data_IF_649551579239
#
_entry.id   IF_649551579239
#
_cell.length_a   1.000
_cell.length_b   1.000
_cell.length_c   1.000
_cell.angle_alpha   90.00
_cell.angle_beta   90.00
_cell.angle_gamma   90.00
#
_symmetry.space_group_name_H-M   'P 1'
#
loop_
_entity.id
_entity.type
_entity.pdbx_description
1 polymer ?
#
# COMPACT_ATOMS: atom_id res chain seq x y z
N UNK A 1 -20.60 -2.14 -19.25
CA UNK A 1 -19.40 -0.90 -18.22
C UNK A 1 -19.56 0.09 -18.49
N UNK A 2 -19.48 1.03 -17.65
CA UNK A 2 -19.66 2.63 -17.89
C UNK A 2 -17.99 3.10 -18.57
N UNK A 3 -18.11 4.05 -19.47
CA UNK A 3 -16.65 4.31 -19.98
C UNK A 3 -16.56 5.37 -18.77
N UNK A 4 -14.82 5.26 -18.42
CA UNK A 4 -14.67 6.26 -17.48
C UNK A 4 -14.21 7.18 -17.94
N UNK A 5 -14.39 8.13 -16.91
CA UNK A 5 -13.45 9.65 -17.17
C UNK A 5 -12.55 9.71 -16.39
N UNK A 6 -11.92 10.67 -16.36
CA UNK A 6 -10.73 11.15 -15.18
C UNK A 6 -11.74 11.83 -14.54
N UNK A 7 -12.79 12.65 -14.02
CA UNK A 7 -13.45 13.49 -13.48
C UNK A 7 -14.46 12.32 -12.69
N UNK A 8 -14.65 10.79 -13.28
CA UNK A 8 -15.66 9.85 -12.54
C UNK A 8 -14.86 9.70 -10.62
N UNK A 9 -15.90 9.77 -10.00
CA UNK A 9 -15.31 9.42 -9.24
C UNK A 9 -14.31 8.40 -8.65
N UNK A 10 -13.81 8.20 -7.62
CA UNK A 10 -12.73 6.93 -7.83
C UNK A 10 -12.80 5.71 -7.53
N UNK A 11 -14.30 5.79 -6.52
CA UNK A 11 -14.65 4.64 -6.06
C UNK A 11 -16.56 3.73 -7.70
N UNK A 12 -16.20 4.79 -8.51
CA UNK A 12 -16.41 4.36 -9.73
C UNK A 12 -15.55 3.86 -10.57
N UNK A 13 -14.27 3.88 -10.73
CA UNK A 13 -13.19 3.71 -11.61
C UNK A 13 -12.26 3.25 -10.60
N UNK A 14 -12.39 2.36 -9.62
CA UNK A 14 -11.11 2.07 -8.86
C UNK A 14 -10.98 0.78 -9.61
N UNK A 15 -11.54 -0.22 -10.41
CA UNK A 15 -11.06 -1.08 -11.07
C UNK A 15 -11.79 -1.17 -12.04
N UNK A 16 -10.69 -1.38 -13.50
CA UNK A 16 -10.99 -1.00 -14.95
C UNK A 16 -10.43 -1.68 -15.85
N UNK A 17 -10.77 -2.30 -16.69
CA UNK A 17 -10.70 -2.77 -17.56
C UNK A 17 -10.33 -1.91 -18.94
N UNK A 18 -9.17 -2.30 -19.09
CA UNK A 18 -7.86 -1.50 -20.42
C UNK A 18 -7.90 -2.58 -21.63
N UNK A 19 -8.83 -1.94 -22.58
CA UNK A 19 -8.59 -2.73 -23.82
C UNK A 19 -9.19 -1.57 -25.18
N UNK A 20 -9.08 -2.37 -26.14
CA UNK A 20 -9.74 -1.59 -27.73
C UNK A 20 -11.23 -2.02 -27.73
N UNK A 21 -11.99 -0.49 -27.87
CA UNK A 21 -13.37 -0.78 -28.25
C UNK A 21 -13.92 -2.02 -29.12
N UNK A 22 -12.77 -1.99 -30.35
CA UNK A 22 -12.89 -2.65 -31.70
C UNK A 22 -13.06 -4.44 -31.55
N UNK A 23 -12.34 -5.13 -30.32
CA UNK A 23 -12.68 -6.28 -30.39
C UNK A 23 -13.50 -6.97 -29.46
N UNK A 24 -13.98 -6.35 -28.41
CA UNK A 24 -15.17 -6.74 -27.49
C UNK A 24 -16.14 -7.94 -28.52
N UNK A 25 -16.35 -9.02 -28.03
CA UNK A 25 -17.44 -10.30 -27.94
C UNK A 25 -18.13 -9.35 -27.03
N UNK A 26 -19.84 -9.06 -27.16
CA UNK A 26 -20.39 -8.39 -25.55
C UNK A 26 -20.59 -9.06 -24.75
N UNK A 27 -19.64 -8.93 -23.69
CA UNK A 27 -19.29 -9.44 -22.34
C UNK A 27 -20.60 -10.12 -20.91
N UNK A 28 -21.57 -10.77 -21.50
CA UNK A 28 -22.45 -10.84 -20.47
C UNK A 28 -22.22 -11.12 -19.03
N UNK A 29 -21.96 -9.89 -18.47
CA UNK A 29 -21.77 -9.99 -17.01
C UNK A 29 -22.93 -10.76 -16.08
N UNK A 30 -24.40 -9.94 -16.84
CA UNK A 30 -25.21 -10.63 -16.15
C UNK A 30 -25.39 -12.46 -15.99
N UNK A 31 -24.81 -12.81 -17.06
CA UNK A 31 -24.71 -14.49 -16.93
C UNK A 31 -23.22 -14.88 -16.28
N UNK A 32 -22.05 -14.17 -16.08
CA UNK A 32 -21.21 -14.17 -15.20
C UNK A 32 -21.69 -14.20 -13.63
N UNK A 33 -23.04 -13.04 -13.22
CA UNK A 33 -23.21 -13.07 -12.22
C UNK A 33 -24.61 -13.75 -11.75
N UNK A 34 -25.00 -14.91 -12.97
CA UNK A 34 -25.85 -15.46 -12.66
C UNK A 34 -24.81 -16.66 -12.39
N UNK A 35 -23.89 -17.17 -13.60
CA UNK A 35 -22.74 -18.42 -12.90
C UNK A 35 -22.33 -18.45 -11.89
N UNK A 36 -22.33 -17.32 -11.01
CA UNK A 36 -21.93 -17.09 -9.69
C UNK A 36 -23.13 -17.53 -9.05
N UNK A 37 -24.32 -17.83 -9.38
CA UNK A 37 -25.34 -17.97 -8.12
C UNK A 37 -25.58 -20.05 -8.28
N UNK A 38 -25.24 -20.46 -9.18
CA UNK A 38 -25.39 -21.74 -9.75
C UNK A 38 -24.26 -23.05 -9.06
N UNK A 39 -23.13 -22.52 -8.65
CA UNK A 39 -22.29 -23.65 -7.83
C UNK A 39 -22.73 -23.63 -5.93
N UNK A 40 -23.60 -24.61 -6.03
CA UNK A 40 -24.03 -25.04 -5.01
C UNK A 40 -22.87 -25.00 -3.29
N UNK A 41 -22.82 -23.70 -3.07
CA UNK A 41 -23.18 -24.27 -1.29
C UNK A 41 -23.56 -22.49 -0.41
N UNK A 42 -24.09 -21.93 -1.21
CA UNK A 42 -24.39 -20.32 -1.11
C UNK A 42 -25.57 -20.14 0.40
N UNK A 43 -25.81 -20.54 1.05
CA UNK A 43 -26.54 -19.81 2.11
C UNK A 43 -25.62 -19.32 3.31
N UNK A 44 -24.47 -19.69 3.45
CA UNK A 44 -23.86 -18.73 4.65
C UNK A 44 -23.14 -17.85 4.18
N UNK A 45 -22.51 -18.07 2.61
CA UNK A 45 -21.57 -16.96 2.13
C UNK A 45 -22.86 -15.76 1.38
N UNK A 46 -24.33 -16.15 1.63
CA UNK A 46 -24.80 -15.24 1.16
C UNK A 46 -25.20 -13.60 1.86
N UNK A 47 -24.43 -14.09 2.99
CA UNK A 47 -24.67 -12.63 4.18
C UNK A 47 -23.61 -11.71 3.81
N UNK A 48 -22.50 -12.58 3.51
CA UNK A 48 -20.79 -11.58 3.04
C UNK A 48 -20.75 -11.49 1.96
N UNK A 49 -21.67 -12.03 0.79
CA UNK A 49 -21.49 -11.34 -0.10
C UNK A 49 -22.92 -10.40 -0.70
N UNK A 50 -23.64 -9.54 0.06
CA UNK A 50 -24.38 -8.94 -0.26
C UNK A 50 -23.71 -7.34 0.03
N UNK A 51 -22.19 -7.36 0.83
CA UNK A 51 -21.63 -6.42 1.31
C UNK A 51 -20.52 -5.94 0.20
N UNK A 52 -19.93 -7.14 -1.07
CA UNK A 52 -18.99 -7.14 -1.59
C UNK A 52 -19.40 -7.50 -3.34
N UNK A 53 -21.06 -7.89 -3.21
CA UNK A 53 -21.35 -7.49 -4.96
C UNK A 53 -21.92 -6.34 -5.24
N UNK A 54 -22.27 -5.39 -3.79
CA UNK A 54 -22.74 -4.36 -4.60
C UNK A 54 -21.49 -3.18 -4.93
N UNK A 55 -20.24 -3.66 -4.15
CA UNK A 55 -19.19 -2.84 -4.75
C UNK A 55 -18.33 -2.65 -6.11
N UNK A 56 -18.35 -4.60 -6.50
CA UNK A 56 -17.51 -4.81 -7.86
C UNK A 56 -18.69 -4.06 -9.07
N UNK A 57 -20.28 -4.57 -9.40
CA UNK A 57 -20.59 -5.03 -10.08
C UNK A 57 -21.06 -3.63 -10.76
N UNK A 58 -21.14 -2.17 -9.69
CA UNK A 58 -21.33 -0.81 -9.90
C UNK A 58 -19.88 0.01 -10.37
N UNK A 59 -18.88 -0.60 -9.88
CA UNK A 59 -17.18 0.25 -9.70
C UNK A 59 -16.24 -0.40 -10.85
N UNK A 60 -16.52 -0.97 -11.82
CA UNK A 60 -15.61 -1.85 -13.02
C UNK A 60 -15.97 -0.79 -14.07
N UNK A 61 -15.82 -0.15 -14.34
CA UNK A 61 -14.78 0.66 -15.50
C UNK A 61 -14.00 0.20 -16.80
N UNK A 62 -14.75 0.76 -17.85
CA UNK A 62 -13.96 0.54 -19.37
C UNK A 62 -12.83 1.80 -19.41
N UNK A 63 -12.11 1.71 -19.67
CA UNK A 63 -11.06 2.35 -20.43
C UNK A 63 -10.29 2.13 -21.49
N UNK A 64 -10.77 2.85 -22.69
CA UNK A 64 -10.01 2.83 -23.78
C UNK A 64 -8.37 2.92 -23.67
N UNK A 65 -7.85 2.27 -24.12
CA UNK A 65 -6.55 2.11 -24.16
C UNK A 65 -5.56 3.72 -24.20
N UNK A 66 -6.08 3.91 -25.58
CA UNK A 66 -5.40 5.50 -25.85
C UNK A 66 -5.76 6.96 -24.74
N UNK A 67 -7.36 6.54 -24.13
CA UNK A 67 -7.85 7.56 -23.79
C UNK A 67 -6.90 7.29 -22.00
N UNK A 68 -6.49 6.19 -21.81
CA UNK A 68 -5.89 5.53 -19.90
C UNK A 68 -4.62 6.61 -20.68
N UNK A 69 -4.03 6.11 -21.38
CA UNK A 69 -2.45 6.16 -21.01
C UNK A 69 -2.22 7.85 -21.49
N UNK A 70 -3.57 8.41 -22.07
CA UNK A 70 -3.45 10.31 -21.84
C UNK A 70 -3.82 10.92 -20.81
N UNK A 71 -4.54 9.88 -19.76
CA UNK A 71 -5.33 10.63 -18.83
C UNK A 71 -5.02 10.22 -17.33
N UNK A 72 -4.32 9.04 -17.14
CA UNK A 72 -4.01 8.14 -16.21
C UNK A 72 -2.53 7.62 -16.03
N UNK A 73 -1.88 7.43 -15.24
CA UNK A 73 -0.45 7.15 -14.77
C UNK A 73 -0.43 5.62 -14.69
N UNK A 74 0.85 4.54 -15.14
CA UNK A 74 0.65 3.71 -15.23
C UNK A 74 2.21 3.28 -14.93
N UNK A 75 2.67 2.17 -14.07
CA UNK A 75 3.89 1.26 -14.10
C UNK A 75 4.83 1.49 -15.19
N UNK A 76 6.27 1.39 -15.61
CA UNK A 76 6.57 1.11 -16.66
C UNK A 76 6.06 -0.20 -17.44
N UNK A 77 6.14 0.08 -18.66
CA UNK A 77 5.46 -1.25 -19.78
C UNK A 77 4.14 -1.46 -19.91
N UNK A 78 3.28 -0.58 -18.91
CA UNK A 78 1.70 -0.61 -18.56
C UNK A 78 1.38 1.28 -19.63
N UNK A 79 0.13 1.13 -20.10
CA UNK A 79 -0.89 0.04 -19.89
C UNK A 79 -0.92 -1.24 -20.84
N UNK A 80 -1.28 -2.24 -20.36
CA UNK A 80 -1.56 -3.85 -21.62
C UNK A 80 -2.86 -3.95 -21.94
N UNK A 81 -3.49 -3.99 -23.43
CA UNK A 81 -4.63 -4.53 -23.69
C UNK A 81 -4.77 -5.65 -22.94
N UNK A 82 -6.46 -5.41 -22.16
CA UNK A 82 -7.25 -7.10 -21.62
C UNK A 82 -6.96 -7.18 -20.32
N UNK A 83 -6.36 -5.82 -19.88
CA UNK A 83 -5.09 -6.20 -18.44
C UNK A 83 -6.19 -5.45 -17.22
N UNK A 84 -6.54 -5.61 -16.58
CA UNK A 84 -7.49 -5.27 -15.09
C UNK A 84 -6.63 -4.49 -14.50
N UNK A 85 -7.12 -3.21 -14.41
CA UNK A 85 -5.97 -2.36 -13.37
C UNK A 85 -6.81 -1.83 -11.80
N UNK A 86 -6.68 -1.43 -11.40
CA UNK A 86 -7.16 -1.02 -10.17
C UNK A 86 -6.13 0.06 -9.36
N UNK A 87 -6.59 1.69 -8.98
CA UNK A 87 -6.24 2.14 -8.43
C UNK A 87 -6.43 2.74 -6.92
N UNK A 88 -5.49 3.25 -5.72
CA UNK A 88 -5.85 3.49 -4.89
C UNK A 88 -6.37 4.90 -4.71
N UNK A 89 -6.98 5.22 -3.16
CA UNK A 89 -7.41 6.36 -3.16
C UNK A 89 -6.30 7.72 -2.96
N UNK A 90 -5.22 6.57 -2.15
CA UNK A 90 -3.76 7.88 -1.94
C UNK A 90 -3.45 8.01 -3.42
N UNK A 91 -3.28 7.48 -4.68
CA UNK A 91 -3.10 7.80 -5.54
C UNK A 91 -3.88 7.01 -6.90
N UNK A 92 -4.69 8.57 -6.71
CA UNK A 92 -6.28 8.28 -7.54
C UNK A 92 -5.96 8.41 -9.07
N UNK A 93 -4.72 8.96 -9.55
CA UNK A 93 -4.68 8.63 -10.88
C UNK A 93 -3.36 7.69 -11.40
N UNK A 94 -3.05 6.80 -10.51
CA UNK A 94 -2.17 5.67 -10.91
C UNK A 94 -2.51 4.45 -10.39
N UNK A 95 -2.65 3.69 -11.77
CA UNK A 95 -3.21 2.46 -12.22
C UNK A 95 -2.28 1.75 -11.75
N UNK A 96 -2.54 0.44 -11.20
CA UNK A 96 -1.51 -0.64 -11.35
C UNK A 96 -2.22 -1.81 -11.86
N UNK A 97 -1.45 -3.10 -11.79
CA UNK A 97 -2.55 -4.44 -12.40
C UNK A 97 -2.63 -4.92 -10.85
N UNK A 98 -4.04 -5.25 -11.01
CA UNK A 98 -4.60 -5.92 -9.56
C UNK A 98 -3.61 -7.16 -8.83
N UNK A 99 -2.96 -7.64 -9.55
CA UNK A 99 -1.58 -8.61 -9.17
C UNK A 99 -0.43 -7.74 -8.05
N UNK A 100 -0.26 -6.63 -8.48
CA UNK A 100 0.24 -5.92 -7.66
C UNK A 100 0.07 -5.11 -6.31
N UNK A 101 -1.44 -4.86 -6.79
CA UNK A 101 -1.70 -3.35 -5.75
C UNK A 101 -1.14 -3.86 -4.43
N UNK A 102 -1.63 -4.86 -4.06
CA UNK A 102 -1.51 -5.07 -2.06
C UNK A 102 0.09 -4.76 -1.98
N UNK A 103 1.18 -4.68 -2.57
CA UNK A 103 2.51 -4.93 -2.28
C UNK A 103 2.52 -3.33 -2.51
N UNK A 104 2.06 -2.61 -3.77
CA UNK A 104 2.50 -1.18 -3.99
C UNK A 104 1.75 -0.56 -2.79
N UNK A 105 0.79 -1.02 -2.34
CA UNK A 105 -0.28 -0.12 -1.52
C UNK A 105 0.66 -0.13 -0.07
N UNK A 106 0.94 -1.19 0.50
CA UNK A 106 1.93 -1.58 1.83
C UNK A 106 3.37 -0.77 1.56
N UNK A 107 3.55 -1.38 0.50
CA UNK A 107 4.56 -0.19 0.33
C UNK A 107 4.78 1.42 0.43
N UNK A 108 3.85 2.03 -0.19
CA UNK A 108 3.59 3.48 -0.22
C UNK A 108 3.05 3.28 1.11
N UNK A 109 2.54 3.02 2.15
CA UNK A 109 1.95 2.99 3.74
C UNK A 109 3.41 3.10 4.27
N UNK A 110 4.38 2.21 4.07
CA UNK A 110 5.32 2.04 4.51
C UNK A 110 6.37 3.45 4.62
N UNK A 111 6.37 3.63 2.89
CA UNK A 111 7.50 4.88 3.04
C UNK A 111 6.61 6.68 3.76
N UNK A 112 5.51 6.53 3.66
CA UNK A 112 4.85 7.44 4.41
C UNK A 112 5.21 7.49 5.76
N UNK A 113 5.06 6.22 6.77
CA UNK A 113 5.77 6.64 8.11
C UNK A 113 6.96 6.78 7.86
N UNK A 114 7.76 6.36 7.04
CA UNK A 114 9.33 6.19 7.20
C UNK A 114 9.39 7.70 6.63
N UNK A 115 9.16 8.20 6.10
CA UNK A 115 8.92 9.91 5.77
C UNK A 115 8.71 10.79 7.05
N UNK A 116 7.67 10.79 7.59
CA UNK A 116 7.11 11.29 8.82
C UNK A 116 8.27 11.18 9.64
N UNK A 117 8.43 9.79 10.31
CA UNK A 117 9.55 9.63 11.11
C UNK A 117 10.83 10.30 10.94
N UNK A 118 11.15 10.30 9.48
CA UNK A 118 12.27 11.36 9.08
C UNK A 118 12.29 12.51 8.95
N UNK A 119 11.06 13.16 8.83
CA UNK A 119 10.66 14.59 8.37
C UNK A 119 10.47 14.92 10.37
N UNK A 120 10.30 14.81 11.47
CA UNK A 120 10.51 14.46 12.69
C UNK A 120 12.17 14.52 13.43
N UNK A 121 12.99 13.99 12.53
CA UNK A 121 13.69 14.27 13.23
C UNK A 121 13.98 12.60 13.57
N UNK A 122 14.05 11.62 13.24
CA UNK A 122 13.85 10.52 13.31
C UNK A 122 15.62 9.70 13.71
N UNK A 123 16.48 9.33 14.52
CA UNK A 123 17.56 9.13 14.25
C UNK A 123 17.44 7.52 14.38
N UNK A 124 16.47 6.70 14.27
CA UNK A 124 16.35 5.07 14.30
C UNK A 124 14.88 4.63 14.38
N UNK A 125 14.46 3.62 12.77
CA UNK A 125 13.72 3.34 13.48
C UNK A 125 13.41 1.86 13.47
N UNK A 126 12.70 1.21 14.72
CA UNK A 126 12.88 -0.07 14.97
C UNK A 126 11.59 -1.10 15.12
N UNK A 127 11.96 -2.22 13.76
CA UNK A 127 10.99 -3.17 14.23
C UNK A 127 10.85 -3.89 15.42
N UNK A 128 9.62 -4.01 16.29
CA UNK A 128 9.93 -4.51 17.50
C UNK A 128 9.02 -5.98 17.60
N UNK A 129 7.77 -5.77 16.53
CA UNK A 129 7.17 -6.80 16.91
C UNK A 129 6.09 -6.46 14.94
N UNK A 130 6.37 -7.66 14.71
CA UNK A 130 5.56 -8.16 13.39
C UNK A 130 4.33 -9.61 13.30
N UNK A 131 3.10 -9.14 13.13
CA UNK A 131 1.96 -9.78 13.32
C UNK A 131 1.63 -10.23 11.39
N UNK A 132 2.10 -11.41 10.87
CA UNK A 132 1.86 -11.14 9.50
C UNK A 132 0.88 -12.78 9.14
N UNK A 133 0.20 -12.42 8.84
CA UNK A 133 -1.53 -13.41 8.64
C UNK A 133 -1.58 -14.06 9.57
N UNK A 134 -1.71 -13.48 11.20
CA UNK A 134 -1.94 -14.13 12.42
C UNK A 134 -0.49 -14.89 12.58
N UNK A 135 0.32 -14.57 12.10
CA UNK A 135 1.19 -15.45 12.69
C UNK A 135 1.91 -14.09 13.69
N UNK A 136 2.11 -13.98 14.86
CA UNK A 136 2.98 -13.63 15.71
C UNK A 136 4.34 -13.77 15.91
N UNK A 137 5.72 -12.69 15.27
CA UNK A 137 7.27 -12.68 15.14
C UNK A 137 7.36 -11.46 15.91
N UNK A 138 8.09 -12.04 17.46
CA UNK A 138 8.77 -10.85 18.05
C UNK A 138 9.74 -11.18 17.66
N UNK A 139 10.46 -9.74 17.96
CA UNK A 139 11.62 -9.12 16.79
C UNK A 139 12.59 -8.82 18.48
N UNK A 140 13.66 -9.55 18.30
CA UNK A 140 14.79 -9.63 19.59
C UNK A 140 15.59 -8.22 18.84
N UNK A 141 15.41 -6.82 19.16
CA UNK A 141 16.14 -6.25 18.75
C UNK A 141 17.54 -6.16 20.08
N UNK A 142 18.12 -6.86 20.13
CA UNK A 142 19.74 -7.05 20.78
C UNK A 142 20.62 -5.74 19.91
N UNK A 143 20.07 -4.54 20.06
CA UNK A 143 21.28 -3.86 19.50
C UNK A 143 22.62 -3.22 20.38
N UNK A 144 23.23 -4.63 20.75
CA UNK A 144 24.45 -3.89 21.16
C UNK A 144 25.51 -3.77 20.30
N UNK A 145 25.96 -2.79 20.90
CA UNK A 145 27.01 -1.64 20.22
C UNK A 145 26.80 -0.71 19.20
N UNK A 146 26.29 0.06 19.59
CA UNK A 146 26.14 1.19 18.43
C UNK A 146 27.59 2.59 19.49
N UNK A 147 28.72 2.62 18.63
CA UNK A 147 30.05 3.17 19.18
C UNK A 147 29.58 4.67 19.12
N UNK A 148 29.53 5.38 20.04
CA UNK A 148 29.62 6.89 20.57
C UNK A 148 30.62 7.41 20.56
N UNK A 149 30.41 9.06 19.61
CA UNK A 149 30.85 10.15 20.18
C UNK A 149 32.62 10.14 19.26
N UNK A 150 33.32 10.59 18.83
CA UNK A 150 34.72 10.52 17.95
C UNK A 150 35.25 9.45 17.55
N UNK A 151 35.53 9.37 16.63
CA UNK A 151 36.12 9.19 15.47
C UNK A 151 36.00 7.85 14.94
N UNK A 152 35.30 7.49 13.47
CA UNK A 152 36.11 7.41 12.15
C UNK A 152 35.42 7.92 10.98
N UNK A 153 36.15 9.06 10.54
CA UNK A 153 35.40 9.12 9.21
C UNK A 153 36.21 8.12 8.19
N UNK A 154 35.32 7.16 7.34
CA UNK A 154 35.75 6.81 6.16
C UNK A 154 34.66 6.73 5.19
N UNK A 155 35.24 7.87 4.27
CA UNK A 155 34.67 7.57 3.09
C UNK A 155 34.11 7.26 2.51
N UNK A 156 32.16 7.57 2.12
CA UNK A 156 31.25 7.12 1.10
C UNK A 156 30.15 7.82 1.44
N UNK A 157 29.82 9.09 1.32
CA UNK A 157 28.71 9.61 1.64
C UNK A 157 27.43 9.50 0.03
N UNK A 158 27.81 8.61 -0.81
CA UNK A 158 27.23 8.44 -2.07
C UNK A 158 26.66 7.20 -2.37
N UNK A 159 26.09 6.21 -1.50
CA UNK A 159 25.62 5.17 -2.32
C UNK A 159 24.66 4.38 -0.68
N UNK A 160 24.68 5.16 0.20
CA UNK A 160 23.68 4.03 1.48
C UNK A 160 22.15 3.87 1.01
N UNK A 161 22.01 4.01 -0.04
CA UNK A 161 20.54 3.69 -0.36
C UNK A 161 19.79 2.18 -0.79
N UNK A 162 20.62 1.76 -1.21
CA UNK A 162 20.76 0.10 -1.74
C UNK A 162 21.16 -0.87 -0.59
N UNK A 163 20.03 -2.01 -0.48
CA UNK A 163 20.35 -3.19 -0.33
C UNK A 163 20.65 -3.79 1.31
N UNK A 164 19.92 -4.01 2.19
CA UNK A 164 19.80 -5.36 3.17
C UNK A 164 19.06 -5.56 3.49
N UNK A 165 17.97 -7.21 3.15
CA UNK A 165 18.43 -8.24 3.67
C UNK A 165 18.09 -8.63 4.51
N UNK A 166 17.20 -9.31 4.99
CA UNK A 166 16.64 -10.43 4.61
C UNK A 166 15.67 -11.25 5.72
N UNK A 167 14.75 -12.12 5.30
CA UNK A 167 13.43 -13.20 6.27
C UNK A 167 14.23 -13.14 7.55
N UNK A 168 13.83 -12.96 8.76
CA UNK A 168 14.02 -12.98 9.90
C UNK A 168 15.39 -12.28 10.89
N UNK A 169 15.70 -10.84 9.92
CA UNK A 169 16.04 -9.69 11.00
C UNK A 169 15.48 -8.61 10.91
N UNK A 170 14.86 -7.50 11.91
CA UNK A 170 14.42 -6.32 12.34
C UNK A 170 14.72 -5.39 11.28
N UNK A 171 13.58 -5.29 10.44
CA UNK A 171 13.61 -3.99 9.58
C UNK A 171 14.09 -2.39 10.43
N UNK A 172 15.63 -1.82 10.33
CA UNK A 172 15.80 -0.75 11.03
C UNK A 172 16.07 0.04 9.89
N UNK A 173 15.74 1.18 10.43
CA UNK A 173 16.08 2.94 9.49
C UNK A 173 16.97 3.22 10.00
N UNK A 174 18.08 3.97 10.05
CA UNK A 174 19.07 4.54 10.47
C UNK A 174 19.23 6.37 9.74
N UNK A 175 19.22 7.14 10.43
CA UNK A 175 18.84 8.65 9.87
C UNK A 175 20.60 9.81 10.63
N UNK A 176 20.70 10.05 9.79
CA UNK A 176 21.70 11.19 9.74
C UNK A 176 21.57 12.08 10.88
N UNK A 177 22.04 12.70 11.60
CA UNK A 177 21.30 13.91 12.73
C UNK A 177 21.05 15.51 11.83
N UNK A 178 19.85 15.71 11.51
CA UNK A 178 19.80 16.59 10.62
C UNK A 178 20.27 18.10 11.20
N UNK A 179 20.31 18.61 9.81
CA UNK A 179 21.24 20.14 9.65
C UNK A 179 20.13 20.89 11.11
N UNK A 180 18.71 21.13 10.40
CA UNK A 180 17.56 21.74 11.33
C UNK A 180 16.58 20.67 11.49
N UNK A 181 16.14 20.51 12.82
CA UNK A 181 15.09 19.71 13.18
C UNK A 181 13.79 20.85 12.58
N UNK A 182 13.13 19.99 12.53
CA UNK A 182 11.67 20.51 11.52
C UNK A 182 10.61 20.53 12.70
N UNK A 183 10.29 21.60 12.85
CA UNK A 183 8.98 21.84 14.00
C UNK A 183 7.78 22.26 13.18
N UNK A 184 7.52 21.82 11.68
CA UNK A 184 6.24 22.03 11.13
C UNK A 184 5.36 20.19 11.22
N UNK A 185 4.44 20.25 10.81
CA UNK A 185 3.30 19.18 11.20
C UNK A 185 3.74 18.57 9.46
N UNK A 186 3.97 17.30 9.46
CA UNK A 186 3.92 16.52 8.21
C UNK A 186 2.74 16.21 7.63
N UNK A 187 2.55 16.23 6.28
CA UNK A 187 1.49 16.28 5.82
C UNK A 187 1.37 15.10 4.89
N UNK A 188 0.48 14.25 5.46
CA UNK A 188 0.65 13.25 4.66
C UNK A 188 -1.70 13.03 4.55
N UNK A 189 -2.31 12.30 3.70
CA UNK A 189 -4.25 11.69 3.55
C UNK A 189 -3.50 10.26 5.06
N UNK A 190 -2.73 9.57 5.31
CA UNK A 190 -2.25 8.99 5.94
C UNK A 190 -2.53 9.46 7.28
N UNK A 191 -1.69 10.09 7.85
CA UNK A 191 -1.47 10.69 9.35
C UNK A 191 -2.87 11.59 9.44
N UNK A 192 -3.70 11.56 8.25
CA UNK A 192 -5.22 12.36 9.11
C UNK A 192 -6.00 11.01 9.35
N UNK A 193 -5.79 10.10 8.65
CA UNK A 193 -6.51 8.64 9.41
C UNK A 193 -6.20 7.49 10.15
N UNK A 194 -4.34 7.45 10.52
CA UNK A 194 -3.97 6.95 11.61
C UNK A 194 -3.39 7.41 12.82
N UNK A 195 -4.46 7.20 13.99
CA UNK A 195 -4.28 7.64 15.20
C UNK A 195 -3.14 7.78 16.10
N UNK A 196 -2.29 6.60 15.98
CA UNK A 196 -1.24 6.56 16.61
C UNK A 196 -0.19 7.42 16.07
N UNK A 197 -0.19 7.56 14.20
CA UNK A 197 0.67 8.62 13.91
C UNK A 197 0.83 10.19 14.11
N UNK A 198 -0.65 10.22 14.13
CA UNK A 198 -1.07 11.62 14.53
C UNK A 198 -0.32 12.01 15.97
N UNK A 199 -0.70 11.17 16.89
CA UNK A 199 0.16 11.22 18.18
C UNK A 199 1.64 11.27 18.51
N UNK A 200 1.84 10.19 17.48
CA UNK A 200 3.44 10.19 17.37
C UNK A 200 4.14 11.78 17.25
N UNK A 201 3.31 12.56 15.65
CA UNK A 201 3.87 13.73 15.38
C UNK A 201 3.34 14.70 16.67
N UNK A 202 2.26 15.00 17.34
CA UNK A 202 1.65 15.43 18.21
C UNK A 202 2.98 15.71 19.47
N UNK A 203 3.23 14.59 20.05
CA UNK A 203 3.68 14.42 21.38
C UNK A 203 5.51 15.30 20.63
N UNK A 204 5.94 14.67 19.75
CA UNK A 204 7.21 14.59 18.80
C UNK A 204 7.26 16.35 19.09
N UNK A 205 6.48 16.99 18.22
CA UNK A 205 6.74 18.29 18.06
C UNK A 205 6.57 19.43 19.12
N UNK A 206 5.37 18.72 20.13
CA UNK A 206 4.70 19.61 21.75
C UNK A 206 6.19 19.40 22.63
N UNK A 207 5.99 17.96 23.29
CA UNK A 207 6.80 17.40 24.61
C UNK A 207 8.45 16.98 23.87
N UNK A 208 8.97 16.90 22.47
CA UNK A 208 10.53 17.00 22.13
C UNK A 208 10.49 15.27 22.58
N UNK A 209 9.74 14.50 22.41
CA UNK A 209 10.16 13.01 22.79
C UNK A 209 10.98 12.41 22.21
N UNK A 210 11.85 12.13 22.95
CA UNK A 210 12.92 10.83 22.36
C UNK A 210 12.85 9.65 21.90
N UNK A 211 11.40 8.91 22.49
CA UNK A 211 11.67 7.50 21.69
C UNK A 211 9.97 7.28 21.79
N UNK A 212 9.37 6.90 20.66
CA UNK A 212 8.15 6.43 20.90
C UNK A 212 7.70 5.36 20.41
N UNK A 213 6.66 4.84 20.61
CA UNK A 213 6.13 3.05 20.01
C UNK A 213 4.67 3.37 19.34
N UNK A 214 5.28 2.86 17.94
CA UNK A 214 3.87 3.58 17.11
C UNK A 214 3.86 2.27 16.22
N UNK A 215 2.34 2.16 16.15
CA UNK A 215 1.38 1.01 15.25
C UNK A 215 1.39 0.94 14.13
N UNK A 216 1.35 0.46 13.09
CA UNK A 216 1.27 0.23 11.51
C UNK A 216 0.20 -0.82 11.62
N UNK A 217 -0.15 -0.65 10.92
CA UNK A 217 -1.56 -1.69 10.23
C UNK A 217 -1.89 -1.28 8.46
N UNK A 218 -2.17 -2.73 8.33
CA UNK A 218 -2.25 -3.11 6.91
C UNK A 218 -3.30 -4.10 6.85
N UNK A 219 -4.42 -4.18 6.74
CA UNK A 219 -5.28 -5.06 7.39
C UNK A 219 -6.34 -5.07 5.82
N UNK A 220 -6.84 -3.87 5.32
CA UNK A 220 -7.85 -3.87 4.46
C UNK A 220 -7.68 -4.58 2.86
N UNK A 221 -8.11 -5.28 2.36
CA UNK A 221 -8.03 -5.67 1.17
C UNK A 221 -8.83 -4.81 -0.20
N UNK A 222 -9.80 -3.63 0.13
CA UNK A 222 -10.27 -2.93 -0.84
C UNK A 222 -11.08 -3.43 -1.67
N UNK A 223 -11.35 -4.36 -1.38
CA UNK A 223 -12.37 -5.62 -2.40
C UNK A 223 -11.46 -5.93 -3.73
N UNK A 224 -10.03 -6.06 -3.48
CA UNK A 224 -8.96 -6.24 -4.51
C UNK A 224 -8.78 -8.20 -3.79
N UNK A 225 -9.20 -9.00 -4.11
CA UNK A 225 -9.38 -10.11 -3.29
C UNK A 225 -8.69 -11.21 -4.47
N UNK A 226 -8.19 -12.38 -3.60
CA UNK A 226 -7.97 -13.44 -4.23
C UNK A 226 -8.89 -14.42 -5.44
N UNK A 227 -10.36 -14.34 -4.84
CA UNK A 227 -11.13 -14.69 -5.34
C UNK A 227 -11.56 -14.02 -6.41
N UNK A 228 -11.23 -12.42 -6.52
CA UNK A 228 -12.16 -11.53 -7.84
C UNK A 228 -10.79 -11.57 -8.79
N UNK A 229 -9.71 -12.05 -8.60
CA UNK A 229 -7.93 -11.73 -9.24
C UNK A 229 -8.64 -13.54 -10.05
N UNK A 230 -8.93 -14.38 -9.11
CA UNK A 230 -9.23 -15.71 -9.84
C UNK A 230 -10.30 -15.67 -10.85
N UNK A 231 -11.13 -15.38 -10.82
CA UNK A 231 -12.54 -14.99 -11.24
C UNK A 231 -11.89 -14.35 -12.38
N UNK A 232 -11.69 -12.98 -12.64
CA UNK A 232 -11.06 -12.25 -13.65
C UNK A 232 -10.13 -13.02 -14.95
N UNK A 233 -9.01 -14.13 -14.08
CA UNK A 233 -8.27 -14.90 -15.03
C UNK A 233 -9.09 -16.00 -15.68
N UNK A 234 -9.83 -17.05 -15.29
CA UNK A 234 -10.90 -17.90 -15.42
C UNK A 234 -11.78 -17.46 -16.51
N UNK A 235 -12.11 -15.78 -16.55
CA UNK A 235 -13.09 -15.37 -17.84
C UNK A 235 -12.19 -14.57 -18.92
N UNK A 236 -10.96 -14.95 -18.77
CA UNK A 236 -9.76 -14.94 -19.68
C UNK A 236 -8.91 -13.19 -20.00
N UNK A 237 -9.29 -12.70 -18.98
CA UNK A 237 -8.64 -11.16 -18.55
C UNK A 237 -7.41 -11.28 -17.91
N UNK A 238 -6.50 -10.65 -18.39
CA UNK A 238 -4.88 -10.36 -17.74
C UNK A 238 -4.81 -9.77 -16.27
N UNK A 239 -4.44 -10.32 -15.34
CA UNK A 239 -4.55 -9.29 -13.88
C UNK A 239 -3.07 -8.74 -14.01
N UNK A 240 -2.17 -8.82 -15.15
CA UNK A 240 -0.44 -8.38 -14.93
C UNK A 240 0.32 -9.82 -14.16
N UNK A 241 0.20 -10.72 -14.28
CA UNK A 241 1.03 -11.36 -13.35
C UNK A 241 0.54 -12.26 -12.25
N UNK A 242 1.24 -13.47 -11.64
CA UNK A 242 0.48 -13.93 -10.54
C UNK A 242 -0.54 -12.71 -9.44
N UNK A 243 -1.20 -12.89 -9.26
CA UNK A 243 -1.86 -12.72 -8.33
C UNK A 243 -1.13 -12.74 -6.27
N UNK A 244 -1.03 -12.08 -5.67
CA UNK A 244 0.06 -12.30 -4.59
C UNK A 244 -1.25 -11.80 -3.34
N UNK A 245 -1.75 -12.79 -2.99
CA UNK A 245 -2.80 -12.05 -1.54
C UNK A 245 -2.32 -11.16 -0.48
N UNK A 246 -3.08 -10.28 -0.31
CA UNK A 246 -2.70 -9.64 0.97
C UNK A 246 -2.20 -9.75 2.08
N UNK A 247 -0.84 -9.70 2.19
CA UNK A 247 -0.82 -10.12 3.25
C UNK A 247 -0.94 -9.09 4.67
N UNK A 248 -1.78 -9.63 5.54
CA UNK A 248 -2.14 -8.71 6.46
C UNK A 248 -1.22 -8.42 7.21
N UNK A 249 -0.88 -7.26 8.07
CA UNK A 249 0.53 -7.14 8.58
C UNK A 249 -0.40 -5.46 9.53
N UNK A 250 0.42 -6.60 10.40
CA UNK A 250 0.20 -5.13 11.96
C UNK A 250 1.59 -4.90 12.28
N UNK A 251 1.90 -4.35 12.59
CA UNK A 251 3.45 -4.03 13.10
C UNK A 251 3.28 -3.05 14.36
N UNK A 252 4.63 -3.57 15.29
CA UNK A 252 5.24 -2.25 16.12
C UNK A 252 6.21 -1.61 15.77
N UNK A 253 6.46 -0.32 15.70
CA UNK A 253 7.71 0.19 15.49
C UNK A 253 7.91 1.42 17.00
N UNK A 254 9.56 0.84 17.22
CA UNK A 254 10.02 1.89 17.96
C UNK A 254 10.85 3.07 17.22
N UNK A 255 10.63 4.11 17.36
CA UNK A 255 11.00 5.24 16.77
C UNK A 255 11.92 6.06 17.74
N UNK A 256 13.13 6.27 17.59
CA UNK A 256 14.17 7.09 18.51
C UNK A 256 14.63 8.12 17.57
N UNK A 257 14.89 9.47 18.11
CA UNK A 257 14.69 10.72 17.88
C UNK A 257 16.00 11.16 18.46
N UNK A 258 16.68 12.05 17.51
CA UNK A 258 18.03 13.13 18.23
C UNK A 258 17.41 14.15 18.96
N UNK A 259 17.96 14.12 19.94
CA UNK A 259 17.46 15.00 21.24
C UNK A 259 17.61 16.56 20.49
N UNK A 260 16.82 17.51 20.24
CA UNK A 260 16.90 18.77 19.65
C UNK A 260 17.79 19.33 19.37
N UNK A 261 18.29 20.24 18.38
CA UNK A 261 19.16 21.36 17.93
C UNK A 261 18.69 22.43 18.22
N UNK A 262 19.42 22.58 19.61
CA UNK A 262 19.61 24.14 19.91
C UNK A 262 19.86 25.07 18.55
#
# INVERSE_FOLDING_TARGET
>A
MKVIKKESPIYNRRIILIDDETKNPKINWKQIGNDMLSGGDIKVAYKSLKFSENYLFGATGFGEIEYCNNNFKFPPQHPQRGTVYACPDYESDYYLPISSFHQHLLQLKECAFIEMCAHLGAKEILLIEEIENDIKIKIDTKVENIPSQYGSISQDLSTAYEKNLSLSGGKSFFFPKPIKQNSTPYKSKWIETEPTWRTLQKVRLENKVIEYSADFKYTDDMGITGALASKLSKIGFNIGGSFKKIKKVERKYKVLFWESLE
#
